data_IF_779935490700
#
_entry.id   IF_779935490700
#
_cell.length_a   1.000
_cell.length_b   1.000
_cell.length_c   1.000
_cell.angle_alpha   90.00
_cell.angle_beta   90.00
_cell.angle_gamma   90.00
#
_symmetry.space_group_name_H-M   'P 1'
#
loop_
_entity.id
_entity.type
_entity.pdbx_description
1 polymer ?
#
# COMPACT_ATOMS: atom_id res chain seq x y z
N UNK A 1 -63.43 15.32 -12.24
CA UNK A 1 -62.72 14.83 -13.46
C UNK A 1 -62.16 15.59 -14.41
N UNK A 2 -60.63 14.83 -14.30
CA UNK A 2 -60.07 14.99 -15.80
C UNK A 2 -59.26 13.89 -15.83
N UNK A 3 -59.09 12.77 -16.47
CA UNK A 3 -58.24 11.96 -17.05
C UNK A 3 -56.82 12.78 -17.61
N UNK A 4 -55.98 11.64 -18.08
CA UNK A 4 -54.53 11.43 -19.02
C UNK A 4 -53.46 12.40 -18.30
N UNK A 5 -52.27 11.41 -18.44
CA UNK A 5 -51.79 10.53 -19.55
C UNK A 5 -50.87 9.91 -18.47
N UNK A 6 -50.49 8.61 -19.04
CA UNK A 6 -49.63 7.44 -18.22
C UNK A 6 -48.53 7.73 -19.00
N UNK A 7 -47.11 8.20 -18.53
CA UNK A 7 -45.84 7.95 -19.09
C UNK A 7 -44.84 7.03 -17.98
N UNK A 8 -44.79 5.63 -18.00
CA UNK A 8 -43.99 4.81 -17.68
C UNK A 8 -42.75 5.03 -18.24
N UNK A 9 -41.76 5.39 -17.44
CA UNK A 9 -40.45 5.39 -17.36
C UNK A 9 -39.52 3.94 -16.30
N UNK A 10 -40.03 3.04 -16.84
CA UNK A 10 -38.48 2.14 -16.45
C UNK A 10 -37.44 2.01 -17.04
N UNK A 11 -36.52 2.27 -16.66
CA UNK A 11 -35.38 1.77 -17.13
C UNK A 11 -34.35 1.60 -15.81
N UNK A 12 -34.17 -0.03 -15.47
CA UNK A 12 -33.09 -0.37 -14.99
C UNK A 12 -32.11 -0.06 -15.50
N UNK A 13 -30.62 0.32 -14.87
CA UNK A 13 -29.31 0.13 -14.68
C UNK A 13 -28.80 -0.08 -13.18
N UNK A 14 -28.80 -1.97 -13.85
CA UNK A 14 -28.30 -2.40 -13.15
C UNK A 14 -26.88 -1.95 -11.72
N UNK A 15 -26.71 -2.32 -10.59
CA UNK A 15 -26.21 -2.56 -9.98
C UNK A 15 -24.61 -2.95 -10.22
N UNK A 16 -23.61 -1.86 -10.38
CA UNK A 16 -22.29 -2.04 -10.32
C UNK A 16 -21.93 -1.92 -8.76
N UNK A 17 -21.26 -3.57 -8.36
CA UNK A 17 -20.39 -3.44 -7.28
C UNK A 17 -19.57 -2.41 -7.23
N UNK A 18 -19.53 -1.80 -5.71
CA UNK A 18 -18.40 -0.90 -5.93
C UNK A 18 -16.93 -1.65 -5.57
N UNK A 19 -15.88 -1.63 -6.57
CA UNK A 19 -15.01 -1.90 -6.20
C UNK A 19 -13.70 -1.38 -7.49
N UNK A 20 -13.33 -0.29 -7.23
CA UNK A 20 -12.41 0.39 -7.63
C UNK A 20 -13.27 1.73 -8.31
N UNK A 21 -13.45 2.59 -7.75
CA UNK A 21 -13.15 4.21 -8.02
C UNK A 21 -11.89 4.67 -8.10
N UNK A 22 -10.79 4.69 -8.94
CA UNK A 22 -9.48 4.98 -9.33
C UNK A 22 -10.14 6.75 -9.04
N UNK A 23 -9.39 7.43 -8.13
CA UNK A 23 -9.90 8.72 -8.29
C UNK A 23 -9.00 9.24 -9.62
N UNK A 24 -9.38 9.48 -10.40
CA UNK A 24 -8.91 10.37 -11.88
C UNK A 24 -9.05 11.81 -11.37
N UNK A 25 -7.60 12.32 -10.72
CA UNK A 25 -7.37 13.14 -10.29
C UNK A 25 -7.19 14.19 -11.09
N UNK A 26 -8.25 15.19 -11.12
CA UNK A 26 -8.38 16.42 -12.27
C UNK A 26 -7.40 17.60 -11.90
N UNK A 27 -6.16 17.46 -10.71
CA UNK A 27 -5.44 18.27 -10.22
C UNK A 27 -4.37 18.32 -11.45
N UNK A 28 -3.95 17.38 -12.01
CA UNK A 28 -3.14 17.30 -13.09
C UNK A 28 -3.59 17.96 -14.63
N UNK A 29 -4.26 18.40 -14.58
CA UNK A 29 -5.06 19.05 -16.09
C UNK A 29 -4.88 21.01 -15.62
N UNK A 30 -4.81 20.97 -14.36
CA UNK A 30 -4.84 22.90 -13.53
C UNK A 30 -3.31 23.09 -12.82
N UNK A 31 -2.12 22.40 -12.96
CA UNK A 31 -1.46 22.82 -12.94
C UNK A 31 -0.60 23.18 -11.17
N UNK A 32 -1.38 22.47 -10.41
CA UNK A 32 -0.73 22.70 -9.10
C UNK A 32 0.59 22.03 -8.99
N UNK A 33 1.32 23.32 -8.64
CA UNK A 33 2.77 22.82 -8.47
C UNK A 33 3.26 21.93 -6.79
N UNK A 34 1.84 22.30 -6.27
CA UNK A 34 1.98 21.56 -4.65
C UNK A 34 1.97 20.02 -5.20
N UNK A 35 3.48 19.59 -4.70
CA UNK A 35 3.71 18.24 -4.34
C UNK A 35 2.67 17.58 -3.29
N UNK A 36 1.55 17.37 -3.75
CA UNK A 36 0.48 16.89 -2.49
C UNK A 36 0.63 15.52 -2.30
N UNK A 37 1.20 15.10 -0.60
CA UNK A 37 0.73 14.14 -0.51
C UNK A 37 -0.57 13.22 -0.95
N UNK A 38 0.13 11.89 -1.44
CA UNK A 38 -1.57 11.29 -2.42
C UNK A 38 -0.98 9.99 -1.51
N UNK A 39 -2.30 9.21 -1.67
CA UNK A 39 -2.92 7.81 -0.85
C UNK A 39 -2.46 6.99 -1.86
N UNK A 40 -1.90 5.95 -1.95
CA UNK A 40 -1.88 4.30 -2.45
C UNK A 40 -2.42 3.21 -2.12
N UNK A 41 -3.26 2.53 -2.86
CA UNK A 41 -3.50 1.24 -2.13
C UNK A 41 -2.82 -0.14 -2.66
N UNK A 42 -2.69 -1.08 -1.82
CA UNK A 42 -1.35 -1.92 -2.27
C UNK A 42 -2.76 -3.36 -1.41
N UNK A 43 -3.11 -4.04 -1.62
CA UNK A 43 -4.24 -4.90 -1.51
C UNK A 43 -4.80 -4.93 -0.60
N UNK A 44 -5.58 -3.47 -0.40
CA UNK A 44 -6.49 -3.32 -0.29
C UNK A 44 -6.03 -2.60 1.03
N UNK A 45 -4.88 -2.26 1.70
CA UNK A 45 -3.81 -1.36 2.57
C UNK A 45 -3.92 -0.01 1.93
N UNK A 46 -4.15 0.84 2.42
CA UNK A 46 -3.19 2.26 2.38
C UNK A 46 -2.54 2.57 2.93
N UNK A 47 -1.54 3.21 2.04
CA UNK A 47 -0.15 4.30 2.45
C UNK A 47 -0.20 5.63 2.27
N UNK A 48 -0.02 6.32 3.09
CA UNK A 48 0.87 7.95 2.06
C UNK A 48 1.92 7.82 1.26
N UNK A 49 1.89 8.56 0.61
CA UNK A 49 2.63 9.02 -0.67
C UNK A 49 3.28 10.18 -0.10
N UNK A 50 4.21 11.01 0.51
CA UNK A 50 4.92 12.26 0.38
C UNK A 50 4.94 12.49 -1.37
N UNK A 51 4.68 14.01 -1.26
CA UNK A 51 4.40 14.48 -2.99
C UNK A 51 5.71 14.24 -3.31
N UNK A 52 6.89 14.61 -2.49
CA UNK A 52 8.32 14.70 -3.68
C UNK A 52 8.70 13.19 -3.30
N UNK A 53 8.11 12.31 -3.17
CA UNK A 53 8.27 10.47 -3.56
C UNK A 53 7.71 10.46 -4.71
N UNK A 54 8.41 9.82 -5.97
CA UNK A 54 7.86 9.15 -7.08
C UNK A 54 7.80 7.81 -6.75
N UNK A 55 6.95 7.06 -7.65
CA UNK A 55 7.07 5.66 -7.99
C UNK A 55 8.30 5.30 -9.21
N UNK A 56 8.99 4.33 -8.14
CA UNK A 56 10.10 3.44 -8.73
C UNK A 56 9.78 2.24 -9.51
N UNK A 57 9.66 1.83 -10.55
CA UNK A 57 8.97 0.63 -11.72
C UNK A 57 10.85 0.20 -12.06
N UNK A 58 11.42 0.33 -11.23
CA UNK A 58 12.85 -0.77 -11.34
C UNK A 58 12.43 -1.85 -11.01
N UNK A 59 13.57 -2.87 -11.36
CA UNK A 59 13.55 -4.19 -11.12
C UNK A 59 14.16 -4.62 -9.37
N UNK A 60 14.07 -2.93 -9.00
CA UNK A 60 14.75 -2.79 -7.41
C UNK A 60 14.15 -3.60 -6.90
N UNK A 61 12.28 -3.40 -6.67
CA UNK A 61 11.63 -3.77 -5.94
C UNK A 61 11.86 -4.90 -5.79
N UNK A 62 11.53 -5.71 -7.55
CA UNK A 62 11.17 -7.52 -7.34
C UNK A 62 12.57 -8.28 -7.10
N UNK A 63 13.90 -7.55 -7.05
CA UNK A 63 14.74 -8.15 -6.39
C UNK A 63 15.11 -8.79 -5.14
N UNK A 64 14.25 -7.55 -4.47
CA UNK A 64 14.34 -7.36 -2.59
C UNK A 64 13.70 -8.30 -2.21
N UNK A 65 12.38 -8.92 -3.34
CA UNK A 65 11.45 -9.60 -3.23
C UNK A 65 11.43 -11.38 -3.36
N UNK A 66 12.43 -11.27 -4.22
CA UNK A 66 12.48 -12.32 -4.58
C UNK A 66 12.59 -13.29 -4.12
N UNK A 67 13.38 -13.41 -2.68
CA UNK A 67 13.46 -14.56 -1.75
C UNK A 67 12.17 -15.33 -1.43
N UNK A 68 11.39 -14.07 -0.97
CA UNK A 68 9.98 -14.37 -0.12
C UNK A 68 8.80 -14.99 -1.60
N UNK A 69 9.28 -14.80 -2.71
CA UNK A 69 7.77 -15.25 -3.89
C UNK A 69 8.88 -16.35 -4.12
N UNK A 70 10.45 -17.06 -4.15
CA UNK A 70 10.69 -18.36 -4.53
C UNK A 70 10.42 -19.27 -3.46
N UNK A 71 10.19 -18.74 -1.56
CA UNK A 71 9.57 -19.48 -1.20
C UNK A 71 7.40 -19.45 -0.98
N UNK A 72 6.94 -19.19 -2.02
CA UNK A 72 5.66 -18.99 -2.35
C UNK A 72 5.25 -18.26 -1.99
N UNK A 73 5.54 -16.86 -1.25
CA UNK A 73 4.57 -15.87 -0.94
C UNK A 73 3.94 -15.56 -2.37
N UNK A 74 2.81 -14.90 -1.96
CA UNK A 74 2.42 -14.25 -3.09
C UNK A 74 2.04 -12.66 -2.61
N UNK A 75 3.23 -11.79 -3.36
CA UNK A 75 3.54 -10.41 -2.46
C UNK A 75 3.31 -9.39 -4.26
N UNK A 76 2.40 -8.30 -3.13
CA UNK A 76 1.95 -7.20 -4.74
C UNK A 76 2.91 -5.97 -3.61
N UNK A 77 3.70 -5.59 -4.19
CA UNK A 77 4.74 -4.47 -3.73
C UNK A 77 5.17 -3.41 -4.87
N UNK A 78 5.09 -1.93 -4.29
CA UNK A 78 5.35 -1.09 -4.63
C UNK A 78 6.72 -0.07 -4.71
N UNK A 79 7.72 0.31 -5.07
CA UNK A 79 9.04 1.36 -4.48
C UNK A 79 8.48 2.64 -5.06
N UNK A 80 9.13 3.69 -4.08
CA UNK A 80 9.29 4.83 -4.47
C UNK A 80 10.41 5.31 -3.97
N UNK A 81 11.06 6.46 -4.55
CA UNK A 81 12.23 7.38 -4.52
C UNK A 81 12.45 8.67 -4.62
N UNK A 82 12.69 9.55 -3.93
CA UNK A 82 13.43 10.66 -3.73
C UNK A 82 14.82 11.12 -3.71
N UNK A 83 15.64 11.85 -4.72
CA UNK A 83 17.03 11.99 -5.08
C UNK A 83 17.65 10.37 -4.32
N UNK A 84 18.41 10.31 -3.65
CA UNK A 84 18.96 9.47 -3.14
C UNK A 84 18.52 8.40 -1.78
N UNK A 85 17.28 8.68 -1.55
CA UNK A 85 16.26 7.91 -0.60
C UNK A 85 15.20 7.25 -1.14
N UNK A 86 15.14 5.93 -1.03
CA UNK A 86 14.24 4.70 -1.38
C UNK A 86 13.28 4.45 -0.50
N UNK A 87 12.31 4.16 -0.78
CA UNK A 87 11.47 2.83 0.06
C UNK A 87 10.78 1.63 -0.68
N UNK A 88 10.39 0.86 -0.16
CA UNK A 88 9.81 -0.54 -0.95
C UNK A 88 8.86 -0.80 0.19
N UNK A 89 7.42 -1.27 -0.36
CA UNK A 89 6.45 -1.43 0.38
C UNK A 89 5.68 -2.70 -0.61
N UNK A 90 5.51 -3.31 0.03
CA UNK A 90 5.01 -5.16 -0.31
C UNK A 90 4.16 -5.52 0.81
N UNK A 91 3.09 -5.96 0.11
CA UNK A 91 1.86 -6.43 1.23
C UNK A 91 1.84 -7.77 0.76
N UNK A 92 1.51 -8.81 1.54
CA UNK A 92 1.64 -10.27 1.20
C UNK A 92 0.64 -11.28 2.06
N UNK A 93 -0.08 -11.78 1.04
CA UNK A 93 -0.66 -13.05 1.66
C UNK A 93 0.44 -14.37 2.02
N UNK A 94 0.01 -14.56 3.51
CA UNK A 94 0.91 -16.15 4.00
C UNK A 94 -0.22 -17.35 3.51
N UNK A 95 0.30 -18.06 2.93
CA UNK A 95 0.24 -19.49 1.72
C UNK A 95 0.40 -20.49 2.61
N UNK A 96 1.52 -20.73 3.54
CA UNK A 96 2.26 -21.54 3.88
C UNK A 96 1.63 -22.38 5.24
N UNK A 97 0.56 -21.76 5.46
CA UNK A 97 -0.36 -22.48 6.66
C UNK A 97 0.87 -21.68 8.26
N UNK A 98 0.94 -20.71 8.23
CA UNK A 98 1.86 -19.69 9.20
C UNK A 98 0.50 -18.77 9.51
N UNK A 99 0.22 -18.31 10.53
CA UNK A 99 -0.42 -16.57 10.69
C UNK A 99 0.18 -16.08 10.74
N UNK A 100 0.43 -14.82 10.40
CA UNK A 100 0.60 -13.74 10.18
C UNK A 100 1.62 -13.40 11.64
N UNK A 101 1.19 -13.40 12.81
CA UNK A 101 1.88 -13.05 13.80
C UNK A 101 2.88 -14.33 13.74
N UNK A 102 2.80 -15.76 13.54
CA UNK A 102 4.39 -16.55 13.55
C UNK A 102 4.96 -16.30 12.42
N UNK A 103 5.00 -15.24 11.33
CA UNK A 103 5.41 -15.07 10.04
C UNK A 103 6.14 -13.67 10.77
N UNK A 104 5.60 -13.16 11.29
CA UNK A 104 6.10 -11.59 11.99
C UNK A 104 7.52 -11.74 12.81
N UNK A 105 7.13 -13.33 13.84
CA UNK A 105 7.97 -13.11 14.60
C UNK A 105 9.48 -13.65 14.14
N UNK A 106 9.07 -15.33 12.74
CA UNK A 106 10.28 -15.41 11.96
C UNK A 106 11.34 -14.51 11.52
N UNK A 107 10.59 -13.43 11.08
CA UNK A 107 11.49 -12.34 10.31
C UNK A 107 12.31 -11.09 11.36
N UNK A 108 11.14 -11.62 12.35
CA UNK A 108 12.24 -10.79 13.95
C UNK A 108 12.23 -9.67 14.01
N UNK A 109 13.65 -8.60 14.72
CA UNK A 109 13.66 -7.38 15.05
C UNK A 109 12.66 -7.21 16.33
N UNK A 110 12.99 -5.72 16.85
CA UNK A 110 12.62 -5.32 18.05
C UNK A 110 11.11 -4.53 17.53
N UNK A 111 10.09 -5.19 19.00
CA UNK A 111 8.58 -4.73 18.55
C UNK A 111 8.64 -2.78 19.12
N UNK A 112 7.71 -2.27 18.04
CA UNK A 112 7.82 -0.80 18.24
C UNK A 112 6.23 -0.56 17.34
N UNK A 113 6.18 0.76 17.88
CA UNK A 113 5.04 1.27 17.02
C UNK A 113 5.23 2.71 16.07
N UNK A 114 5.18 2.90 14.99
CA UNK A 114 5.47 3.89 13.98
C UNK A 114 3.83 4.27 13.65
N UNK A 115 3.65 5.74 13.74
CA UNK A 115 2.36 6.41 13.73
C UNK A 115 1.28 5.20 14.02
N UNK A 116 1.32 5.10 15.04
CA UNK A 116 0.28 4.11 15.98
C UNK A 116 -0.18 3.06 15.21
N UNK A 117 1.05 2.43 14.72
CA UNK A 117 1.17 0.82 14.10
C UNK A 117 2.03 0.13 14.60
N UNK A 118 1.65 -0.67 15.30
CA UNK A 118 2.56 -1.31 16.03
C UNK A 118 3.02 -2.87 15.32
N UNK A 119 4.36 -3.01 15.26
CA UNK A 119 5.42 -4.19 14.61
C UNK A 119 6.33 -4.35 14.90
N UNK A 120 7.34 -4.62 13.76
CA UNK A 120 8.69 -5.20 14.76
C UNK A 120 9.78 -4.76 13.24
N UNK A 121 10.38 -3.70 13.98
CA UNK A 121 11.85 -3.12 13.54
C UNK A 121 12.91 -3.65 13.41
N UNK A 122 13.47 -3.77 12.14
CA UNK A 122 14.94 -4.26 12.40
C UNK A 122 15.75 -3.74 11.44
N UNK A 123 16.90 -3.73 11.40
CA UNK A 123 18.35 -2.58 10.82
C UNK A 123 18.84 -3.27 10.51
N UNK A 124 18.89 -3.90 8.79
CA UNK A 124 20.10 -4.91 8.61
C UNK A 124 20.77 -4.49 7.48
N UNK A 125 22.25 -4.27 6.93
CA UNK A 125 22.94 -3.71 6.01
C UNK A 125 23.23 -2.01 5.37
N UNK A 126 22.33 -1.38 6.67
CA UNK A 126 22.01 -0.10 6.32
C UNK A 126 20.57 0.31 5.50
N UNK A 127 19.98 -0.54 5.66
CA UNK A 127 18.49 -0.71 5.58
C UNK A 127 17.38 -1.44 6.94
N UNK A 128 16.35 -0.61 6.66
CA UNK A 128 15.77 -0.11 8.30
C UNK A 128 14.87 -1.59 7.54
N UNK A 129 13.61 -1.92 8.34
CA UNK A 129 12.87 -2.83 8.43
C UNK A 129 11.46 -2.88 9.32
N UNK A 130 10.93 -2.33 8.43
CA UNK A 130 9.67 -2.26 9.51
C UNK A 130 8.37 -3.51 9.10
N UNK A 131 7.69 -4.55 9.90
CA UNK A 131 7.03 -5.67 9.36
C UNK A 131 6.01 -5.39 10.04
N UNK A 132 4.53 -5.89 9.67
CA UNK A 132 3.07 -5.51 10.66
C UNK A 132 2.27 -6.21 9.93
N UNK A 133 1.35 -6.51 10.63
CA UNK A 133 -0.13 -7.16 10.06
C UNK A 133 -0.84 -5.69 9.94
N UNK A 134 -1.71 -5.83 8.94
CA UNK A 134 -2.75 -4.85 8.53
C UNK A 134 -3.92 -5.40 7.60
N UNK A 135 -5.53 -5.56 8.08
CA UNK A 135 -6.27 -5.57 7.32
C UNK A 135 -5.60 -7.70 6.46
N UNK A 136 -5.51 -8.70 7.67
CA UNK A 136 -4.76 -9.79 7.35
C UNK A 136 -4.32 -9.75 6.44
N UNK A 137 -3.40 -8.80 6.32
CA UNK A 137 -1.84 -9.30 5.46
C UNK A 137 -1.06 -8.83 6.07
N UNK A 138 0.36 -9.64 5.81
CA UNK A 138 1.51 -9.03 6.36
C UNK A 138 1.89 -7.96 5.50
N UNK A 139 2.77 -6.43 6.18
CA UNK A 139 3.13 -5.50 5.26
C UNK A 139 4.27 -5.61 5.77
N UNK A 140 5.24 -5.61 4.59
CA UNK A 140 6.56 -5.35 4.89
C UNK A 140 7.07 -4.06 4.25
N UNK A 141 7.81 -3.76 4.91
CA UNK A 141 8.19 -1.63 4.66
C UNK A 141 10.24 -1.83 4.57
N UNK A 142 10.44 -1.54 3.51
CA UNK A 142 11.92 -1.58 4.07
C UNK A 142 12.40 -0.36 3.10
N UNK A 143 13.00 0.85 4.01
CA UNK A 143 13.83 2.04 3.83
C UNK A 143 14.95 2.23 4.45
N UNK A 144 16.04 2.97 3.82
CA UNK A 144 16.81 3.95 4.12
C UNK A 144 16.95 4.66 5.67
N UNK A 145 15.81 5.12 5.84
CA UNK A 145 15.86 5.47 7.53
C UNK A 145 14.01 5.26 8.16
N UNK A 146 14.19 4.83 9.13
CA UNK A 146 13.19 4.59 9.89
C UNK A 146 12.23 6.11 9.28
N UNK A 147 12.10 7.34 10.18
CA UNK A 147 12.01 8.44 9.00
C UNK A 147 11.17 7.95 7.97
N UNK A 148 11.53 7.74 6.68
CA UNK A 148 10.81 7.97 5.54
C UNK A 148 9.72 6.20 5.78
N UNK A 149 10.17 5.24 6.53
CA UNK A 149 8.84 4.46 6.90
C UNK A 149 7.77 5.31 7.69
N UNK A 150 7.74 6.20 9.03
CA UNK A 150 6.71 7.45 9.21
C UNK A 150 6.23 8.18 8.29
N UNK A 151 6.62 8.16 7.32
CA UNK A 151 5.89 9.36 6.42
C UNK A 151 5.21 8.68 5.32
N UNK A 152 5.14 7.35 5.34
CA UNK A 152 4.25 6.59 4.40
C UNK A 152 3.38 5.55 5.20
N UNK A 153 3.75 5.22 6.56
CA UNK A 153 2.78 4.18 7.30
C UNK A 153 2.02 5.30 7.94
N UNK A 154 0.47 4.54 7.79
CA UNK A 154 -1.21 4.66 8.60
C UNK A 154 -1.96 4.14 9.11
N UNK A 155 -2.30 4.67 10.43
CA UNK A 155 -2.74 4.24 11.23
C UNK A 155 -4.18 3.47 10.86
#
# INVERSE_FOLDING_TARGET
MNKKILAIFALLIVVASVSAVSAFDLGDLFGSNDQKNETVTIEGVDFNVPGDFKEDTTNTTDKMLAPFKEQGANITAKGFTKDDSGIVIGVMNVTNGLSNEQTLELLGGKETTINNVTGYLSHDEGQTLFNFEKNDHLVLISASDEKIIGEFVMA
#
